data_IF_474627476553
#
_entry.id   IF_474627476553
#
_cell.length_a   1.000
_cell.length_b   1.000
_cell.length_c   1.000
_cell.angle_alpha   90.00
_cell.angle_beta   90.00
_cell.angle_gamma   90.00
#
_symmetry.space_group_name_H-M   'P 1'
#
loop_
_entity.id
_entity.type
_entity.pdbx_description
1 polymer ?
#
# COMPACT_ATOMS: atom_id res chain seq x y z
N UNK A 1 -5.30 -0.58 17.19
CA UNK A 1 -3.38 -0.80 16.58
C UNK A 1 -4.84 -2.17 15.63
N UNK A 2 -4.08 -1.31 14.52
CA UNK A 2 -4.17 -2.20 13.44
C UNK A 2 -2.96 -3.37 13.23
N UNK A 3 -3.22 -4.54 13.82
CA UNK A 3 -2.15 -5.37 13.75
C UNK A 3 -2.24 -6.20 12.70
N UNK A 4 -1.54 -5.16 11.67
CA UNK A 4 -0.87 -5.77 10.30
C UNK A 4 -0.81 -7.17 10.56
N UNK A 5 -1.16 -8.64 10.33
CA UNK A 5 -1.25 -9.67 10.45
C UNK A 5 -0.07 -9.90 9.12
N UNK A 6 1.21 -10.48 8.99
CA UNK A 6 1.70 -9.99 7.92
C UNK A 6 1.44 -10.76 6.38
N UNK A 7 0.24 -10.69 5.27
CA UNK A 7 -0.03 -10.95 4.78
C UNK A 7 -0.59 -9.71 4.21
N UNK A 8 0.09 -9.84 2.93
CA UNK A 8 -0.25 -8.64 1.42
C UNK A 8 -1.52 -8.57 0.91
N UNK A 9 -2.24 -7.44 1.48
CA UNK A 9 -3.77 -6.75 1.48
C UNK A 9 -3.12 -5.91 0.12
N UNK A 10 -4.53 -5.79 -0.72
CA UNK A 10 -5.03 -5.31 -1.62
C UNK A 10 -5.29 -3.91 -1.68
N UNK A 11 -4.51 -2.78 -1.96
CA UNK A 11 -4.68 -1.68 -2.42
C UNK A 11 -6.37 -0.93 -1.86
N UNK A 12 -7.19 -1.74 -2.80
CA UNK A 12 -8.06 -1.15 -2.62
C UNK A 12 -8.84 -1.62 -1.39
N UNK A 13 -8.14 -2.59 -0.34
CA UNK A 13 -9.00 -3.11 0.69
C UNK A 13 -8.24 -1.88 2.07
N UNK A 14 -7.77 -1.58 1.36
CA UNK A 14 -6.22 -0.65 2.35
C UNK A 14 -6.94 0.87 2.60
N UNK A 15 -7.59 1.33 1.26
CA UNK A 15 -8.11 2.96 1.08
C UNK A 15 -9.48 2.34 1.25
N UNK A 16 -10.13 1.52 1.55
CA UNK A 16 -11.43 1.02 1.99
C UNK A 16 -11.63 1.07 3.86
N UNK A 17 -10.45 0.44 4.07
CA UNK A 17 -10.94 0.25 5.55
C UNK A 17 -9.96 1.45 6.48
N UNK A 18 -9.19 2.27 5.37
CA UNK A 18 -9.05 3.55 6.49
C UNK A 18 -9.78 4.72 6.02
N UNK A 19 -10.99 4.36 5.24
CA UNK A 19 -12.10 5.57 4.95
C UNK A 19 -11.32 7.08 4.53
N UNK A 20 -10.10 7.01 3.54
CA UNK A 20 -8.68 7.87 3.33
C UNK A 20 -9.80 8.84 2.47
N UNK A 21 -9.23 9.86 2.03
CA UNK A 21 -9.49 10.87 1.40
C UNK A 21 -8.84 10.85 0.27
N UNK A 22 -8.46 12.18 -0.58
CA UNK A 22 -7.91 11.97 -1.78
C UNK A 22 -7.17 10.83 -2.29
N UNK A 23 -7.15 10.27 -3.50
CA UNK A 23 -6.30 9.11 -3.88
C UNK A 23 -5.46 9.65 -4.32
N UNK A 24 -4.83 10.50 -4.51
CA UNK A 24 -3.41 11.28 -4.96
C UNK A 24 -2.55 10.87 -3.60
N UNK A 25 -3.34 11.24 -2.52
CA UNK A 25 -2.07 11.21 -1.08
C UNK A 25 -2.73 10.24 -0.43
N UNK A 26 -3.34 9.07 -0.90
CA UNK A 26 -2.87 7.89 -0.37
C UNK A 26 -1.93 6.98 -1.33
N UNK A 27 -1.74 7.28 -2.90
CA UNK A 27 -0.99 6.89 -3.97
C UNK A 27 0.56 7.40 -3.57
N UNK A 28 0.58 8.98 -3.21
CA UNK A 28 1.53 9.78 -2.68
C UNK A 28 2.45 8.59 -1.25
N UNK A 29 1.72 8.24 -0.53
CA UNK A 29 2.43 7.55 0.89
C UNK A 29 2.65 6.31 0.70
N UNK A 30 2.15 5.33 -0.40
CA UNK A 30 2.47 4.22 -0.54
C UNK A 30 4.03 4.13 -1.56
N UNK A 31 3.60 5.12 -2.24
CA UNK A 31 5.43 5.41 -3.06
C UNK A 31 6.20 5.77 -1.72
N UNK A 32 5.83 6.59 -1.44
CA UNK A 32 6.98 6.65 0.30
C UNK A 32 7.30 6.09 1.06
N UNK A 33 6.43 5.57 1.87
CA UNK A 33 6.73 3.94 2.46
C UNK A 33 7.72 2.86 1.44
N UNK A 34 6.94 3.24 0.40
CA UNK A 34 8.24 2.03 -0.26
C UNK A 34 9.32 2.38 -0.77
N UNK A 35 9.50 3.66 -0.47
CA UNK A 35 10.71 4.20 -1.24
C UNK A 35 11.54 4.04 0.67
N UNK A 36 11.08 4.52 1.43
CA UNK A 36 11.64 4.64 2.83
C UNK A 36 11.61 2.83 3.28
N UNK A 37 11.47 2.04 2.58
CA UNK A 37 11.40 0.73 3.06
C UNK A 37 10.63 0.19 3.81
N UNK A 38 9.42 0.82 4.67
CA UNK A 38 8.64 0.31 5.33
C UNK A 38 7.24 -0.32 4.74
N UNK A 39 7.29 -0.64 3.56
CA UNK A 39 6.04 -1.15 2.50
C UNK A 39 7.13 -2.03 1.43
N UNK A 40 6.40 -3.09 1.33
CA UNK A 40 6.85 -3.92 0.26
C UNK A 40 5.46 -3.79 -0.95
N UNK A 41 6.13 -3.54 -1.86
CA UNK A 41 5.50 -4.45 -2.86
C UNK A 41 5.91 -4.68 -4.30
N UNK A 42 6.32 -5.76 -4.60
CA UNK A 42 6.88 -5.85 -5.63
C UNK A 42 6.96 -5.83 -7.07
N UNK A 43 5.62 -5.96 -7.01
CA UNK A 43 4.85 -5.46 -8.55
C UNK A 43 5.22 -3.64 -8.81
N UNK A 44 4.98 -2.94 -8.29
CA UNK A 44 5.25 -1.77 -8.35
C UNK A 44 6.91 -1.36 -9.36
N UNK A 45 7.70 -2.57 -9.29
CA UNK A 45 9.06 -2.26 -10.29
C UNK A 45 8.41 -2.37 -11.35
N UNK A 46 7.53 -3.51 -11.53
CA UNK A 46 7.31 -3.40 -13.80
C UNK A 46 5.92 -2.98 -13.92
N UNK A 47 4.87 -2.53 -12.88
CA UNK A 47 3.40 -2.04 -12.97
C UNK A 47 3.08 -0.62 -12.28
N UNK A 48 2.47 -0.03 -13.20
CA UNK A 48 1.59 1.45 -12.65
C UNK A 48 1.28 0.72 -11.10
N UNK A 49 0.93 1.83 -10.11
CA UNK A 49 0.12 1.20 -9.05
C UNK A 49 -1.50 1.50 -9.53
N UNK A 50 -1.77 0.38 -9.24
CA UNK A 50 -3.50 -0.11 -9.37
C UNK A 50 -4.16 -0.60 -8.01
N UNK A 51 -5.52 -0.13 -8.08
CA UNK A 51 -6.50 -1.20 -6.71
C UNK A 51 -5.67 -2.67 -6.68
N UNK A 52 -5.69 -3.22 -7.05
CA UNK A 52 -4.96 -4.52 -7.34
C UNK A 52 -3.81 -4.79 -7.09
N UNK A 53 -2.52 -3.90 -6.90
CA UNK A 53 -1.39 -3.68 -6.00
C UNK A 53 -1.88 -4.37 -4.69
N UNK A 54 -0.98 -5.16 -4.44
CA UNK A 54 -0.58 -6.14 -3.04
C UNK A 54 0.14 -4.99 -2.72
N UNK A 55 0.26 -4.83 -1.21
CA UNK A 55 1.14 -4.25 -0.76
C UNK A 55 1.22 -4.71 0.66
N UNK A 56 2.38 -4.90 1.35
CA UNK A 56 3.11 -5.64 2.94
C UNK A 56 3.90 -4.77 3.25
N UNK A 57 3.63 -4.82 4.92
CA UNK A 57 4.97 -4.48 5.49
C UNK A 57 5.68 -4.73 5.62
N UNK A 58 7.24 -4.31 5.23
CA UNK A 58 8.29 -4.60 5.52
C UNK A 58 8.57 -4.92 7.26
N UNK A 59 9.19 -5.59 7.53
CA UNK A 59 9.82 -6.87 8.46
C UNK A 59 10.96 -5.69 8.98
#
# INVERSE_FOLDING_TARGET
MLSLDSQPLALSLAEHELLVGDPAVVHGTIFDLRRTGSLIAPSLHMQALSLHTLVDTAQ
#
